data_IF_292347807099
#
_entry.id   IF_292347807099
#
_cell.length_a   1.000
_cell.length_b   1.000
_cell.length_c   1.000
_cell.angle_alpha   90.00
_cell.angle_beta   90.00
_cell.angle_gamma   90.00
#
_symmetry.space_group_name_H-M   'P 1'
#
loop_
_entity.id
_entity.type
_entity.pdbx_description
1 polymer ?
#
# COMPACT_ATOMS: atom_id res chain seq x y z
N UNK A 1 -28.38 1.22 16.86
CA UNK A 1 -27.31 0.24 15.78
C UNK A 1 -26.98 0.81 14.39
N UNK A 2 -26.45 1.28 14.64
CA UNK A 2 -25.22 2.07 13.56
C UNK A 2 -24.07 0.69 13.06
N UNK A 3 -24.53 0.52 11.52
CA UNK A 3 -23.83 0.38 10.90
C UNK A 3 -23.03 1.03 10.16
N UNK A 4 -21.45 0.43 10.40
CA UNK A 4 -20.35 1.31 10.16
C UNK A 4 -20.35 0.70 8.74
N UNK A 5 -19.56 2.20 8.48
CA UNK A 5 -19.76 2.14 6.60
C UNK A 5 -18.49 1.14 6.75
N UNK A 6 -18.80 0.01 5.08
CA UNK A 6 -17.43 0.16 4.13
C UNK A 6 -16.35 -0.91 4.59
N UNK A 7 -16.88 -2.38 3.47
CA UNK A 7 -16.00 -3.17 3.59
C UNK A 7 -14.94 -2.64 2.87
N UNK A 8 -13.68 -2.08 2.78
CA UNK A 8 -13.08 -1.44 1.73
C UNK A 8 -12.70 -2.40 0.70
N UNK A 9 -13.15 -2.10 -0.60
CA UNK A 9 -13.12 -2.48 -1.66
C UNK A 9 -11.99 -3.58 -1.90
N UNK A 10 -11.26 -4.68 -1.82
CA UNK A 10 -10.20 -5.48 -1.54
C UNK A 10 -8.89 -4.82 -2.87
N UNK A 11 -9.32 -4.29 -3.79
CA UNK A 11 -8.28 -3.87 -4.62
C UNK A 11 -8.00 -2.16 -3.87
N UNK A 12 -8.74 -1.76 -3.13
CA UNK A 12 -7.68 -0.27 -2.43
C UNK A 12 -7.10 -0.29 -1.40
N UNK A 13 -7.28 -1.49 -0.30
CA UNK A 13 -6.42 -2.05 0.69
C UNK A 13 -5.10 -2.20 0.82
N UNK A 14 -5.04 -2.83 -0.19
CA UNK A 14 -3.39 -3.59 -0.45
C UNK A 14 -2.45 -2.23 -1.33
N UNK A 15 -3.28 -1.66 -2.09
CA UNK A 15 -2.84 -0.45 -2.64
C UNK A 15 -2.64 0.76 -1.39
N UNK A 16 -3.28 1.22 -0.28
CA UNK A 16 -3.09 1.69 0.71
C UNK A 16 -2.00 1.42 1.51
N UNK A 17 -1.69 0.19 1.85
CA UNK A 17 -0.56 -1.14 2.52
C UNK A 17 0.63 -0.05 1.97
N UNK A 18 0.83 -0.44 0.37
CA UNK A 18 1.39 -0.10 -0.40
C UNK A 18 2.39 1.12 -0.16
N UNK A 19 1.34 2.41 -0.58
CA UNK A 19 1.50 3.43 -0.42
C UNK A 19 2.40 3.65 1.15
N UNK A 20 1.45 3.39 2.39
CA UNK A 20 2.03 3.01 3.80
C UNK A 20 3.76 2.91 3.62
N UNK A 21 3.58 1.93 3.07
CA UNK A 21 4.85 1.17 3.00
C UNK A 21 5.91 1.60 2.36
N UNK A 22 5.95 2.86 1.58
CA UNK A 22 6.59 2.92 0.44
C UNK A 22 7.33 4.94 1.40
N UNK A 23 6.07 5.54 1.69
CA UNK A 23 6.12 6.58 2.74
C UNK A 23 6.85 6.06 4.13
N UNK A 24 6.65 4.91 4.65
CA UNK A 24 7.95 4.80 6.10
C UNK A 24 9.14 4.32 5.27
N UNK A 25 8.98 3.68 3.62
CA UNK A 25 10.64 3.60 3.86
C UNK A 25 11.41 5.00 3.37
N UNK A 26 10.32 5.71 2.78
CA UNK A 26 11.31 6.78 2.57
C UNK A 26 11.50 7.82 3.44
N UNK A 27 10.35 7.76 5.04
CA UNK A 27 10.86 8.39 5.81
C UNK A 27 11.99 8.20 6.76
N UNK A 28 12.63 6.85 6.98
CA UNK A 28 13.51 6.13 7.00
C UNK A 28 15.16 6.26 5.94
N UNK A 29 14.88 7.30 5.29
CA UNK A 29 16.00 7.81 4.45
C UNK A 29 16.38 7.04 3.00
N UNK A 30 15.24 6.18 2.52
CA UNK A 30 15.78 4.86 0.98
C UNK A 30 15.23 5.75 0.00
N UNK A 31 15.50 5.75 -0.71
CA UNK A 31 15.74 7.28 -2.11
C UNK A 31 13.72 6.20 -2.94
N UNK A 32 12.89 6.97 -2.76
CA UNK A 32 11.97 7.08 -3.75
C UNK A 32 11.64 5.78 -4.63
N UNK A 33 12.77 5.70 -5.49
CA UNK A 33 12.59 4.37 -6.38
C UNK A 33 13.29 3.11 -5.60
N UNK A 34 13.93 3.43 -4.47
CA UNK A 34 13.95 1.71 -4.22
C UNK A 34 13.00 1.31 -3.21
N UNK A 35 11.93 2.45 -2.02
CA UNK A 35 11.13 2.03 -1.62
C UNK A 35 9.84 1.80 -2.46
N UNK A 36 9.42 2.21 -3.30
CA UNK A 36 8.34 2.11 -5.00
C UNK A 36 8.65 0.46 -4.90
N UNK A 37 9.94 0.02 -5.22
CA UNK A 37 10.18 -1.16 -5.51
C UNK A 37 9.81 -2.30 -4.46
N UNK A 38 10.10 -1.80 -3.27
CA UNK A 38 10.34 -2.80 -1.97
C UNK A 38 8.68 -2.59 -1.75
N UNK A 39 8.21 -1.58 -1.81
CA UNK A 39 6.34 -1.87 -0.83
C UNK A 39 5.80 -2.57 -2.58
N UNK A 40 5.97 -2.52 -3.34
CA UNK A 40 5.18 -3.63 -4.69
C UNK A 40 5.16 -4.77 -4.25
N UNK A 41 6.63 -5.47 -3.99
CA UNK A 41 6.92 -6.55 -3.92
C UNK A 41 6.71 -6.85 -3.00
N UNK A 42 6.76 -6.04 -1.37
CA UNK A 42 5.84 -6.41 -0.58
C UNK A 42 4.33 -6.87 -0.02
N UNK A 43 3.72 -5.99 -1.18
CA UNK A 43 2.38 -6.30 -1.44
C UNK A 43 1.84 -7.10 -2.80
N UNK A 44 2.77 -7.64 -3.41
CA UNK A 44 2.67 -9.00 -4.44
C UNK A 44 3.27 -10.17 -3.48
N UNK A 45 4.18 -9.96 -2.76
CA UNK A 45 4.28 -11.12 -1.52
C UNK A 45 3.17 -10.99 -0.69
N UNK A 46 2.51 -10.72 -0.25
CA UNK A 46 1.04 -10.52 0.82
C UNK A 46 -0.18 -11.19 0.10
N UNK A 47 -0.02 -10.62 -0.80
CA UNK A 47 -1.14 -10.93 -2.00
C UNK A 47 -0.76 -12.40 -2.43
N UNK A 48 0.42 -13.00 -2.82
CA UNK A 48 0.70 -14.37 -3.33
C UNK A 48 0.50 -15.61 -2.20
N UNK A 49 0.89 -15.14 -0.84
CA UNK A 49 0.89 -15.92 0.51
C UNK A 49 -0.48 -15.71 0.84
N UNK A 50 -1.62 -14.74 0.91
CA UNK A 50 -2.22 -14.50 1.94
C UNK A 50 -3.49 -14.61 0.61
N UNK A 51 -3.74 -14.44 -0.73
CA UNK A 51 -4.77 -14.55 -1.69
C UNK A 51 -5.98 -15.18 -1.18
N UNK A 52 -7.05 -14.28 -1.27
CA UNK A 52 -8.33 -15.05 -0.68
C UNK A 52 -8.59 -14.77 0.69
N UNK A 53 -7.87 -14.73 1.74
CA UNK A 53 -8.13 -14.51 2.88
C UNK A 53 -8.76 -13.12 3.16
N UNK A 54 -9.33 -13.15 4.73
CA UNK A 54 -10.17 -11.49 5.12
C UNK A 54 -8.82 -11.32 6.26
N UNK A 55 -8.21 -10.58 6.19
CA UNK A 55 -7.41 -9.74 7.54
C UNK A 55 -8.11 -9.13 8.10
N UNK A 56 -8.24 -9.14 9.18
CA UNK A 56 -8.60 -8.39 10.40
C UNK A 56 -7.40 -7.65 11.08
N UNK A 57 -7.05 -6.51 11.73
CA UNK A 57 -6.27 -5.57 12.10
C UNK A 57 -6.39 -5.66 13.55
N UNK A 58 -5.98 -6.06 14.59
CA UNK A 58 -6.26 -5.91 15.55
C UNK A 58 -5.70 -5.05 16.61
N UNK A 59 -6.34 -4.52 17.05
CA UNK A 59 -5.61 -3.06 18.05
C UNK A 59 -5.03 -4.00 19.56
N UNK A 60 -5.78 -4.80 20.32
CA UNK A 60 -5.04 -6.23 21.40
C UNK A 60 -4.94 -7.09 20.73
N UNK A 61 -4.03 -7.80 20.93
CA UNK A 61 -3.46 -9.20 20.26
C UNK A 61 -3.87 -10.63 21.56
N UNK A 62 -4.69 -9.78 22.01
CA UNK A 62 -5.27 -11.15 23.69
C UNK A 62 -6.87 -11.83 23.26
N UNK A 63 -6.87 -10.39 21.84
CA UNK A 63 -8.73 -11.05 22.39
C UNK A 63 -8.88 -11.83 20.45
N UNK A 64 -7.98 -12.27 19.78
CA UNK A 64 -8.26 -11.81 18.51
C UNK A 64 -6.67 -13.05 17.93
N UNK A 65 -6.66 -14.11 18.90
CA UNK A 65 -5.76 -14.68 18.60
C UNK A 65 -5.57 -15.44 16.84
N UNK A 66 -6.68 -15.88 15.94
CA UNK A 66 -6.16 -15.88 14.58
C UNK A 66 -5.75 -14.51 14.06
N UNK A 67 -6.20 -13.37 14.12
CA UNK A 67 -5.92 -12.38 13.46
C UNK A 67 -4.38 -11.85 13.72
N UNK A 68 -3.92 -11.55 15.29
CA UNK A 68 -2.56 -11.99 15.52
C UNK A 68 -1.59 -13.10 14.82
N UNK A 69 -2.21 -14.11 14.68
CA UNK A 69 -1.50 -15.21 13.88
C UNK A 69 -1.16 -14.38 12.30
N UNK A 70 -2.04 -14.11 11.74
CA UNK A 70 -2.36 -13.77 10.64
C UNK A 70 -1.28 -12.80 10.17
N UNK A 71 -1.37 -12.02 11.15
CA UNK A 71 -0.21 -10.74 11.33
C UNK A 71 1.36 -11.02 11.51
N UNK A 72 1.58 -12.15 12.12
CA UNK A 72 2.95 -12.54 12.24
C UNK A 72 3.41 -12.99 11.16
N UNK A 73 2.53 -13.95 10.71
CA UNK A 73 2.48 -14.60 9.30
C UNK A 73 3.18 -13.35 7.80
N UNK A 74 2.19 -12.52 8.09
CA UNK A 74 2.10 -11.20 6.86
C UNK A 74 3.54 -10.81 7.35
N UNK A 75 4.07 -10.49 8.78
CA UNK A 75 5.55 -9.59 8.99
C UNK A 75 6.51 -10.88 8.41
N UNK A 76 6.15 -12.35 8.52
CA UNK A 76 7.25 -13.28 7.95
C UNK A 76 7.25 -12.80 6.38
N UNK A 77 6.34 -12.75 5.87
CA UNK A 77 6.10 -12.42 4.45
C UNK A 77 7.07 -11.44 4.22
N UNK A 78 6.81 -10.22 4.99
CA UNK A 78 7.32 -8.82 4.84
C UNK A 78 8.80 -8.72 4.54
N UNK A 79 9.34 -9.69 5.93
CA UNK A 79 10.65 -9.81 5.99
C UNK A 79 11.38 -10.62 4.82
N UNK A 80 10.77 -12.03 4.47
CA UNK A 80 11.19 -12.58 3.09
C UNK A 80 11.76 -11.73 2.20
N UNK A 81 10.64 -10.97 1.57
CA UNK A 81 10.43 -10.01 0.53
C UNK A 81 11.86 -9.00 1.16
N UNK A 82 12.34 -8.39 1.90
CA UNK A 82 13.12 -7.42 2.49
C UNK A 82 14.54 -8.05 2.73
N UNK A 83 14.64 -9.52 2.75
CA UNK A 83 15.79 -10.24 2.80
C UNK A 83 16.10 -10.55 1.12
N UNK A 84 15.80 -10.48 0.25
CA UNK A 84 15.47 -10.46 -1.17
C UNK A 84 16.20 -9.30 -2.02
N UNK A 85 16.47 -8.26 -1.52
CA UNK A 85 16.72 -6.49 -1.29
C UNK A 85 18.17 -6.68 -0.75
N UNK A 86 19.17 -6.95 -1.20
CA UNK A 86 20.91 -6.31 -0.87
C UNK A 86 20.56 -5.54 -0.04
N UNK A 87 20.47 -4.28 -0.36
CA UNK A 87 20.50 -2.74 0.88
C UNK A 87 19.55 -2.84 2.21
N UNK A 88 18.45 -4.07 2.06
CA UNK A 88 17.41 -4.12 3.45
C UNK A 88 18.03 -5.49 4.18
N UNK A 89 18.65 -6.33 3.95
CA UNK A 89 18.63 -7.75 3.99
C UNK A 89 19.33 -7.52 5.57
N UNK A 90 20.10 -6.92 5.90
CA UNK A 90 20.84 -6.99 7.01
C UNK A 90 19.79 -6.53 8.28
N UNK A 91 19.09 -5.76 7.93
CA UNK A 91 17.97 -5.14 9.04
C UNK A 91 16.32 -5.70 8.87
N UNK A 92 16.51 -6.51 7.81
CA UNK A 92 15.37 -6.91 7.30
C UNK A 92 14.35 -7.62 8.64
N UNK A 93 14.44 -8.04 9.37
CA UNK A 93 14.06 -8.58 10.65
C UNK A 93 13.25 -6.88 11.20
N UNK A 94 14.70 -6.16 11.50
CA UNK A 94 13.65 -4.88 12.50
C UNK A 94 12.95 -4.32 11.53
N UNK A 95 13.58 -4.35 10.38
CA UNK A 95 12.22 -3.34 9.68
C UNK A 95 11.11 -4.30 9.06
N UNK A 96 10.93 -5.38 9.58
CA UNK A 96 9.56 -5.89 8.82
C UNK A 96 8.78 -5.78 10.18
N UNK A 97 9.26 -5.76 11.43
CA UNK A 97 8.59 -5.50 13.24
C UNK A 97 8.30 -4.10 12.58
N UNK A 98 8.80 -2.90 12.26
CA UNK A 98 7.94 -1.83 11.95
C UNK A 98 7.54 -1.84 10.84
N UNK A 99 7.41 -2.18 9.76
CA UNK A 99 6.65 -1.95 8.72
C UNK A 99 5.34 -2.41 9.35
N UNK A 100 5.33 -3.63 9.92
CA UNK A 100 4.04 -4.65 10.40
C UNK A 100 3.37 -3.24 11.57
N UNK A 101 4.00 -3.01 12.40
CA UNK A 101 3.65 -2.02 13.35
C UNK A 101 3.05 -1.00 12.81
N UNK A 102 3.95 0.29 11.93
CA UNK A 102 3.24 0.35 11.02
C UNK A 102 2.02 0.72 10.30
N UNK A 103 1.58 -0.57 9.75
CA UNK A 103 0.45 -1.26 9.08
C UNK A 103 -0.59 -1.22 10.26
N UNK A 104 -0.44 -1.69 11.32
CA UNK A 104 -1.09 -2.42 12.11
C UNK A 104 -1.53 -0.50 12.83
N UNK A 105 -0.98 -0.23 13.12
CA UNK A 105 -1.60 1.81 13.52
C UNK A 105 -2.72 2.08 12.51
N UNK A 106 -1.68 2.26 10.87
CA UNK A 106 -2.52 2.77 10.61
C UNK A 106 -3.87 2.18 10.00
N UNK A 107 -3.92 0.64 9.93
CA UNK A 107 -4.97 0.09 9.69
C UNK A 107 -5.77 -0.37 10.49
N UNK A 108 -5.86 -0.26 11.96
CA UNK A 108 -6.39 -0.42 13.47
C UNK A 108 -7.73 -1.14 13.25
N UNK A 109 -8.18 -1.99 13.27
CA UNK A 109 -9.78 -2.24 13.43
C UNK A 109 -10.50 -2.14 11.86
N UNK A 110 -9.19 -2.27 10.81
CA UNK A 110 -9.60 -2.40 9.18
C UNK A 110 -9.93 -3.98 9.18
N UNK A 111 -11.08 -4.30 8.55
CA UNK A 111 -10.93 -5.78 8.18
C UNK A 111 -10.88 -5.74 6.45
N UNK A 112 -10.30 -6.08 5.54
CA UNK A 112 -9.96 -6.44 4.59
C UNK A 112 -9.63 -7.67 3.36
N UNK A 113 -10.32 -7.59 2.84
CA UNK A 113 -10.27 -8.89 1.82
C UNK A 113 -8.77 -9.24 1.07
N UNK A 114 -7.64 -10.08 0.64
CA UNK A 114 -6.63 -9.81 0.31
C UNK A 114 -6.94 -10.63 -0.75
N UNK A 115 -6.75 -9.45 -1.75
CA UNK A 115 -7.04 -10.21 -3.62
C UNK A 115 -5.77 -11.44 -4.01
N UNK A 116 -6.31 -12.08 -4.52
CA UNK A 116 -5.31 -13.13 -5.23
C UNK A 116 -4.54 -12.59 -6.56
N UNK A 117 -3.61 -12.72 -7.03
CA UNK A 117 -2.49 -12.53 -7.58
C UNK A 117 -2.68 -10.96 -7.80
N UNK A 118 -3.08 -10.01 -6.85
CA UNK A 118 -2.72 -8.73 -6.94
C UNK A 118 -1.91 -8.14 -7.81
N UNK A 119 -1.89 -7.74 -9.22
CA UNK A 119 -1.25 -7.31 -10.07
C UNK A 119 0.06 -6.75 -9.23
N UNK A 120 1.24 -6.70 -9.88
CA UNK A 120 2.21 -6.20 -9.60
C UNK A 120 2.77 -4.80 -9.70
N UNK A 121 1.42 -3.93 -9.80
CA UNK A 121 1.54 -2.67 -9.75
C UNK A 121 0.24 -1.87 -8.98
N UNK A 122 0.13 -1.70 -8.00
CA UNK A 122 -1.05 -1.36 -7.33
C UNK A 122 -1.11 0.24 -7.30
N UNK A 123 0.73 0.72 -6.87
CA UNK A 123 0.76 2.19 -7.18
C UNK A 123 0.82 2.61 -8.70
N UNK A 124 1.21 2.08 -9.59
CA UNK A 124 1.16 1.80 -11.21
C UNK A 124 -0.17 2.23 -11.38
N UNK A 125 -1.33 1.84 -10.96
CA UNK A 125 -2.67 1.66 -11.40
C UNK A 125 -3.04 3.96 -11.04
N UNK A 126 -2.69 4.29 -9.48
CA UNK A 126 -3.17 5.79 -9.75
C UNK A 126 -2.12 6.51 -10.55
N UNK A 127 -0.58 6.26 -10.36
CA UNK A 127 -0.08 6.71 -11.43
C UNK A 127 0.06 6.57 -12.65
N UNK A 128 -1.04 5.74 -13.54
CA UNK A 128 -1.60 5.15 -14.67
C UNK A 128 -2.51 6.03 -15.15
N UNK A 129 -3.41 6.07 -13.80
CA UNK A 129 -4.77 6.89 -14.12
C UNK A 129 -4.36 8.34 -14.17
N UNK A 130 -3.24 8.80 -13.50
CA UNK A 130 -2.90 10.28 -13.53
C UNK A 130 -1.98 10.19 -15.24
N UNK A 131 -1.57 9.68 -15.73
CA UNK A 131 -0.65 9.62 -16.94
C UNK A 131 -1.73 9.47 -17.82
N UNK A 132 -2.90 8.64 -18.13
CA UNK A 132 -3.96 8.50 -18.62
C UNK A 132 -4.89 10.07 -19.01
N UNK A 133 -4.87 11.04 -17.83
CA UNK A 133 -5.52 11.56 -17.65
C UNK A 133 -4.73 12.89 -18.15
N UNK A 134 -3.59 12.62 -18.20
CA UNK A 134 -2.72 13.85 -18.87
C UNK A 134 -2.51 13.07 -20.21
N UNK A 135 -2.86 11.91 -20.81
CA UNK A 135 -3.09 11.81 -22.12
C UNK A 135 -4.79 12.23 -22.93
N UNK A 136 -5.70 12.88 -21.91
CA UNK A 136 -6.56 13.71 -22.15
C UNK A 136 -7.91 12.74 -22.11
N UNK A 137 -7.55 11.45 -21.12
CA UNK A 137 -9.14 10.94 -20.93
C UNK A 137 -9.92 11.66 -19.48
N UNK A 138 -11.13 11.73 -19.96
CA UNK A 138 -11.76 12.75 -18.49
C UNK A 138 -12.16 11.62 -17.69
N UNK A 139 -12.60 12.25 -16.17
CA UNK A 139 -12.65 11.58 -14.83
C UNK A 139 -13.67 10.45 -15.36
N UNK A 140 -14.55 10.63 -16.09
CA UNK A 140 -16.13 10.04 -16.26
C UNK A 140 -15.23 8.66 -16.47
N UNK A 141 -14.45 8.67 -18.17
CA UNK A 141 -13.67 7.60 -18.51
C UNK A 141 -12.98 7.16 -17.86
N UNK A 142 -11.92 7.70 -16.92
CA UNK A 142 -11.11 6.89 -16.17
C UNK A 142 -12.32 6.41 -14.90
N UNK A 143 -13.24 6.99 -14.81
CA UNK A 143 -14.20 5.81 -13.05
C UNK A 143 -14.49 4.74 -14.15
N UNK A 144 -14.79 4.81 -15.54
CA UNK A 144 -15.56 3.57 -15.72
C UNK A 144 -14.52 2.47 -16.23
N UNK A 145 -12.94 3.03 -16.69
CA UNK A 145 -11.97 2.06 -16.66
C UNK A 145 -11.40 1.39 -16.31
N UNK A 146 -11.32 2.48 -14.65
CA UNK A 146 -10.48 1.87 -13.17
C UNK A 146 -11.90 1.22 -12.24
N UNK A 147 -12.99 1.63 -12.39
CA UNK A 147 -14.37 0.74 -11.39
C UNK A 147 -14.12 1.32 -10.55
N UNK A 148 -14.17 2.68 -10.14
CA UNK A 148 -14.45 3.75 -9.49
C UNK A 148 -14.76 5.07 -9.67
N UNK A 149 -15.76 5.51 -8.29
CA UNK A 149 -16.11 6.74 -8.21
C UNK A 149 -15.94 7.79 -8.80
N UNK A 150 -16.70 8.51 -9.85
CA UNK A 150 -15.33 9.68 -10.37
C UNK A 150 -14.99 10.82 -9.19
N UNK A 151 -15.70 10.86 -7.89
CA UNK A 151 -14.96 11.54 -6.68
C UNK A 151 -13.81 10.81 -6.44
N UNK A 152 -13.99 9.50 -6.60
CA UNK A 152 -12.32 9.12 -6.35
C UNK A 152 -11.28 9.48 -7.15
N UNK A 153 -12.04 9.46 -8.33
CA UNK A 153 -10.74 9.60 -9.86
C UNK A 153 -10.18 11.16 -9.35
N UNK A 154 -10.60 11.97 -8.94
CA UNK A 154 -10.48 13.13 -9.05
C UNK A 154 -9.67 13.33 -7.25
N UNK A 155 -9.88 12.79 -6.43
CA UNK A 155 -9.08 12.30 -5.19
C UNK A 155 -7.73 11.87 -5.69
N UNK A 156 -7.67 10.78 -6.52
CA UNK A 156 -6.23 10.16 -6.92
C UNK A 156 -5.58 11.16 -7.49
N UNK A 157 -5.82 12.19 -8.66
CA UNK A 157 -5.19 12.84 -9.25
C UNK A 157 -4.63 13.89 -8.77
N UNK A 158 -5.70 14.52 -7.82
CA UNK A 158 -5.11 15.19 -6.43
C UNK A 158 -3.95 14.81 -5.65
N UNK A 159 -4.13 13.90 -5.41
CA UNK A 159 -3.17 13.21 -4.33
C UNK A 159 -1.91 13.23 -5.67
N UNK A 160 -1.78 12.65 -6.54
CA UNK A 160 -0.22 12.11 -7.33
C UNK A 160 0.17 13.34 -7.85
N UNK A 161 -0.73 14.46 -8.05
CA UNK A 161 -0.14 16.26 -8.64
C UNK A 161 0.90 16.57 -7.35
N UNK A 162 -0.33 16.29 -6.44
CA UNK A 162 0.28 16.95 -5.04
C UNK A 162 2.10 16.06 -4.56
N UNK A 163 2.04 14.28 -4.84
CA UNK A 163 3.00 14.09 -5.29
C UNK A 163 3.94 14.37 -6.13
N UNK A 164 3.80 14.58 -7.27
CA UNK A 164 4.59 15.29 -8.06
C UNK A 164 5.11 16.43 -7.93
N UNK A 165 4.32 17.95 -7.60
CA UNK A 165 4.43 19.25 -7.39
C UNK A 165 5.81 18.59 -6.26
N UNK A 166 5.52 17.89 -4.81
CA UNK A 166 6.12 17.71 -3.80
C UNK A 166 7.87 17.27 -4.87
N UNK A 167 7.81 16.22 -5.47
CA UNK A 167 9.20 16.08 -5.87
C UNK A 167 10.05 16.75 -6.73
N UNK A 168 9.36 17.75 -7.16
CA UNK A 168 10.18 19.19 -8.47
C UNK A 168 10.15 20.00 -7.55
N UNK A 169 9.66 19.97 -6.16
CA UNK A 169 9.99 20.80 -5.32
C UNK A 169 11.43 20.29 -4.41
N UNK A 170 11.52 19.27 -4.00
CA UNK A 170 12.62 18.76 -3.54
C UNK A 170 13.96 18.84 -4.61
N UNK A 171 13.80 18.35 -5.48
CA UNK A 171 14.20 18.63 -6.41
C UNK A 171 15.37 19.97 -6.91
N UNK A 172 14.52 21.01 -6.85
CA UNK A 172 14.93 21.95 -7.32
C UNK A 172 16.22 22.93 -6.38
N UNK A 173 15.58 22.54 -4.96
CA UNK A 173 15.98 23.16 -3.54
C UNK A 173 17.35 22.45 -3.15
N UNK A 174 18.11 21.11 -4.14
CA UNK A 174 19.62 20.59 -3.92
C UNK A 174 20.36 21.38 -4.67
N UNK A 175 20.04 22.68 -4.79
CA UNK A 175 21.10 23.93 -5.40
C UNK A 175 21.63 24.35 -4.60
#
# INVERSE_FOLDING_TARGET
MITREGLYSSSNALGEMGDAIEAFLIGKGYSRQQSYHVANSVIVGISNDFGGCNMYIPINFNNAAKATRLLHEVAATIKNVLDSYSFLSVQSELLSSEITEHIQKLFARCNFYIVNRAAKNFHDRNAQILSDFYQGMTHRELSKKYGHSIQWIYHVIATERKKNKEQRDVKQGQI
#
